data_IF_860639784807
#
_entry.id   IF_860639784807
#
_cell.length_a   1.000
_cell.length_b   1.000
_cell.length_c   1.000
_cell.angle_alpha   90.00
_cell.angle_beta   90.00
_cell.angle_gamma   90.00
#
_symmetry.space_group_name_H-M   'P 1'
#
loop_
_entity.id
_entity.type
_entity.pdbx_description
1 polymer ?
#
# COMPACT_ATOMS: atom_id res chain seq x y z
N UNK A 1 -4.09 -11.65 -12.53
CA UNK A 1 -3.70 -10.02 -12.42
C UNK A 1 -2.89 -9.53 -11.10
N UNK A 2 -1.99 -9.06 -10.51
CA UNK A 2 -1.23 -8.75 -9.18
C UNK A 2 -2.40 -7.87 -8.25
N UNK A 3 -3.09 -7.21 -9.03
CA UNK A 3 -3.70 -6.51 -8.57
C UNK A 3 -5.03 -7.46 -7.42
N UNK A 4 -5.74 -8.58 -8.33
CA UNK A 4 -6.53 -9.76 -7.25
C UNK A 4 -6.00 -10.12 -6.67
N UNK A 5 -4.90 -10.72 -6.16
CA UNK A 5 -3.82 -11.23 -5.78
C UNK A 5 -3.64 -10.30 -4.35
N UNK A 6 -3.43 -8.66 -4.38
CA UNK A 6 -3.41 -7.93 -3.15
C UNK A 6 -4.67 -7.71 -2.87
N UNK A 7 -5.80 -8.13 -3.28
CA UNK A 7 -7.04 -7.30 -3.26
C UNK A 7 -7.61 -8.66 -2.43
N UNK A 8 -7.26 -9.85 -2.85
CA UNK A 8 -7.69 -11.03 -1.93
C UNK A 8 -6.88 -11.05 -0.96
N UNK A 9 -6.11 -10.85 -0.79
CA UNK A 9 -4.54 -10.99 0.56
C UNK A 9 -5.80 -9.68 1.48
N UNK A 10 -6.08 -8.35 0.99
CA UNK A 10 -6.49 -6.94 1.67
C UNK A 10 -8.10 -7.36 2.69
N UNK A 11 -8.88 -8.11 1.61
CA UNK A 11 -10.32 -9.07 2.01
C UNK A 11 -9.75 -10.30 3.04
N UNK A 12 -8.70 -11.07 2.60
CA UNK A 12 -8.96 -11.76 4.28
C UNK A 12 -8.17 -11.34 5.06
N UNK A 13 -7.72 -10.01 5.72
CA UNK A 13 -6.49 -9.83 6.37
C UNK A 13 -7.86 -8.30 7.17
N UNK A 14 -9.21 -8.11 6.32
CA UNK A 14 -10.20 -7.41 7.11
C UNK A 14 -10.97 -8.18 8.12
N UNK A 15 -11.25 -9.10 7.93
CA UNK A 15 -11.20 -9.69 9.06
C UNK A 15 -10.72 -10.82 10.08
N UNK A 16 -9.27 -10.04 10.13
CA UNK A 16 -8.33 -10.88 10.71
C UNK A 16 -7.98 -9.77 12.15
N UNK A 17 -7.88 -9.78 13.42
CA UNK A 17 -7.28 -9.12 14.03
C UNK A 17 -5.99 -8.99 13.96
N UNK A 18 -5.27 -7.33 13.86
CA UNK A 18 -3.81 -7.34 13.90
C UNK A 18 -2.72 -8.12 14.44
N UNK A 19 -2.85 -8.51 15.59
CA UNK A 19 -2.14 -9.76 15.93
C UNK A 19 -2.16 -10.94 15.44
N UNK A 20 -3.21 -11.12 14.57
CA UNK A 20 -3.23 -12.02 13.95
C UNK A 20 -2.72 -12.10 12.39
N UNK A 21 -1.71 -10.86 12.24
CA UNK A 21 -1.15 -11.12 10.59
C UNK A 21 0.39 -11.85 10.82
N UNK A 22 0.24 -12.81 9.50
CA UNK A 22 1.53 -13.72 9.79
C UNK A 22 2.58 -12.79 8.88
N UNK A 23 3.71 -13.21 9.09
CA UNK A 23 4.62 -12.45 8.56
C UNK A 23 4.68 -13.25 6.33
N UNK A 24 3.87 -14.11 6.11
CA UNK A 24 3.37 -14.30 4.86
C UNK A 24 2.62 -13.34 4.03
N UNK A 25 2.06 -12.73 5.34
CA UNK A 25 1.05 -12.02 4.76
C UNK A 25 1.58 -10.32 4.21
N UNK A 26 2.85 -10.24 5.05
CA UNK A 26 3.13 -9.08 4.86
C UNK A 26 4.33 -9.33 3.81
N UNK A 27 4.80 -10.07 3.41
CA UNK A 27 5.38 -11.08 2.00
C UNK A 27 4.42 -10.76 1.30
N UNK A 28 3.28 -11.17 1.14
CA UNK A 28 2.64 -11.14 -0.18
C UNK A 28 1.85 -9.91 -0.55
N UNK A 29 1.64 -8.88 0.83
CA UNK A 29 1.29 -7.85 0.61
C UNK A 29 2.54 -6.83 -0.28
N UNK A 30 3.23 -6.99 -0.05
CA UNK A 30 4.91 -6.37 -0.32
C UNK A 30 5.39 -6.99 -1.96
N UNK A 31 5.42 -8.45 -2.40
CA UNK A 31 5.23 -9.07 -3.63
C UNK A 31 4.21 -8.08 -4.58
N UNK A 32 2.90 -8.48 -4.63
CA UNK A 32 1.86 -8.17 -5.00
C UNK A 32 2.00 -6.95 -5.24
N UNK A 33 1.72 -6.10 -4.06
CA UNK A 33 2.13 -4.90 -4.34
C UNK A 33 3.07 -3.73 -5.04
N UNK A 34 4.15 -4.45 -4.86
CA UNK A 34 4.98 -4.26 -5.95
C UNK A 34 4.80 -4.32 -7.59
N UNK A 35 4.15 -5.80 -7.50
CA UNK A 35 4.11 -6.43 -8.38
C UNK A 35 2.89 -5.32 -9.57
N UNK A 36 2.44 -4.49 -9.11
CA UNK A 36 0.84 -4.01 -9.16
C UNK A 36 1.41 -2.59 -9.81
N UNK A 37 2.76 -1.88 -9.33
CA UNK A 37 3.64 -1.06 -10.29
C UNK A 37 4.19 -1.10 -11.32
N UNK A 38 4.56 -2.36 -11.33
CA UNK A 38 4.89 -3.02 -12.28
C UNK A 38 4.51 -3.25 -13.83
N UNK A 39 2.95 -3.49 -13.27
CA UNK A 39 2.19 -4.35 -13.79
C UNK A 39 1.20 -2.57 -14.79
N UNK A 40 1.49 -1.96 -14.20
CA UNK A 40 0.62 -0.32 -14.63
C UNK A 40 -0.66 0.08 -13.86
N UNK A 41 -0.68 -0.81 -12.82
CA UNK A 41 -2.17 -1.07 -11.53
C UNK A 41 -2.05 -0.10 -10.75
N UNK A 42 -1.27 1.22 -11.41
CA UNK A 42 -1.32 1.85 -9.92
C UNK A 42 -2.76 2.66 -9.16
N UNK A 43 -3.56 2.36 -10.61
CA UNK A 43 -5.01 3.37 -9.93
C UNK A 43 -5.64 2.33 -8.86
N UNK A 44 -5.38 0.91 -9.27
CA UNK A 44 -6.26 -0.08 -8.46
C UNK A 44 -5.09 0.03 -6.76
N UNK A 45 -3.88 0.12 -7.03
CA UNK A 45 -3.56 0.01 -5.60
C UNK A 45 -3.64 1.48 -4.59
N UNK A 46 -4.09 2.73 -5.01
CA UNK A 46 -4.57 3.74 -4.91
C UNK A 46 -6.08 3.62 -4.29
N UNK A 47 -6.99 3.01 -5.03
CA UNK A 47 -8.05 2.60 -4.57
C UNK A 47 -8.38 1.65 -3.36
N UNK A 48 -7.22 0.55 -3.51
CA UNK A 48 -6.91 -0.43 -1.90
C UNK A 48 -6.61 0.94 -0.97
N UNK A 49 -5.67 2.10 -1.30
CA UNK A 49 -4.87 1.98 0.11
C UNK A 49 -5.60 3.36 0.78
N UNK A 50 -6.54 4.25 -0.31
CA UNK A 50 -7.45 4.97 0.24
C UNK A 50 -8.65 4.54 0.70
N UNK A 51 -8.71 3.48 0.28
CA UNK A 51 -10.04 2.90 1.24
C UNK A 51 -10.14 2.89 2.72
N UNK A 52 -10.56 3.30 3.13
CA UNK A 52 -10.94 3.28 5.25
C UNK A 52 -10.81 1.98 5.46
N UNK A 53 -11.53 0.68 5.23
CA UNK A 53 -11.98 -0.79 5.61
C UNK A 53 -10.24 -1.19 5.75
N UNK A 54 -9.12 -0.56 4.96
CA UNK A 54 -8.17 -1.56 4.74
C UNK A 54 -7.00 -0.28 6.08
N UNK A 55 -7.54 0.35 6.43
CA UNK A 55 -6.84 1.53 7.38
C UNK A 55 -5.66 0.69 8.09
N UNK A 56 -6.38 -0.52 9.12
CA UNK A 56 -5.21 -1.36 9.72
C UNK A 56 -4.48 -2.02 9.10
N UNK A 57 -4.59 -2.84 8.10
CA UNK A 57 -3.21 -3.13 6.67
C UNK A 57 -2.39 -2.49 6.37
N UNK A 58 -2.97 -1.11 5.78
CA UNK A 58 -1.73 0.30 5.53
C UNK A 58 -1.07 0.77 6.34
N UNK A 59 -1.67 0.65 7.79
CA UNK A 59 -0.71 1.25 8.89
C UNK A 59 -0.05 0.07 9.14
N UNK A 60 -0.14 -1.30 9.12
CA UNK A 60 0.95 -2.29 9.49
C UNK A 60 1.84 -3.04 7.98
N UNK A 61 1.45 -2.74 7.01
CA UNK A 61 2.13 -3.14 5.36
C UNK A 61 2.43 -2.25 4.44
N UNK A 62 1.26 -1.23 4.52
CA UNK A 62 1.42 0.05 3.81
C UNK A 62 3.19 0.56 3.11
N UNK A 63 3.74 0.73 4.40
CA UNK A 63 5.41 1.42 4.37
C UNK A 63 6.30 0.89 3.69
N UNK A 64 5.87 -1.23 3.31
CA UNK A 64 6.37 -1.72 2.36
C UNK A 64 6.43 -1.32 0.93
N UNK A 65 5.35 -0.68 0.34
CA UNK A 65 5.33 0.07 -1.13
C UNK A 65 6.27 1.73 -0.79
N UNK A 66 6.49 1.80 -0.21
CA UNK A 66 7.27 3.40 -0.17
C UNK A 66 8.66 2.99 -1.21
N UNK A 67 9.49 1.62 -1.45
CA UNK A 67 10.20 1.69 -2.05
C UNK A 67 9.94 1.73 -3.59
N UNK A 68 9.07 0.58 -4.17
CA UNK A 68 8.28 0.46 -5.15
C UNK A 68 7.63 1.76 -5.51
N UNK A 69 6.98 3.19 -5.16
CA UNK A 69 6.37 4.05 -5.52
C UNK A 69 7.29 4.91 -6.05
N UNK A 70 8.50 5.33 -4.94
CA UNK A 70 9.22 6.13 -5.32
C UNK A 70 9.96 5.35 -6.75
N UNK A 71 10.55 4.39 -7.17
CA UNK A 71 10.81 4.05 -8.23
C UNK A 71 10.15 3.77 -9.40
N UNK A 72 8.36 4.35 -9.15
CA UNK A 72 7.81 4.05 -10.25
C UNK A 72 7.39 5.71 -10.58
N UNK A 73 7.50 6.59 -9.45
CA UNK A 73 7.50 7.77 -9.47
C UNK A 73 8.92 8.55 -10.36
N UNK A 74 10.11 7.78 -10.45
CA UNK A 74 11.32 8.38 -11.06
C UNK A 74 11.70 7.33 -12.34
N UNK A 75 10.48 6.74 -12.66
CA UNK A 75 10.91 6.03 -13.71
C UNK A 75 10.47 6.67 -15.12
N UNK A 76 11.69 6.88 -15.89
CA UNK A 76 11.63 7.98 -17.49
C UNK A 76 10.36 7.60 -17.89
N UNK A 77 9.83 8.58 -18.38
CA UNK A 77 8.75 8.48 -19.21
C UNK A 77 7.17 8.20 -18.54
N UNK A 78 7.41 8.21 -17.45
CA UNK A 78 6.14 7.94 -16.66
C UNK A 78 4.86 8.91 -16.82
N UNK A 79 3.66 8.79 -16.74
CA UNK A 79 2.56 9.08 -17.41
C UNK A 79 2.75 10.49 -15.92
N UNK A 80 2.10 11.31 -16.10
CA UNK A 80 1.84 12.39 -15.31
C UNK A 80 0.55 11.69 -14.53
N UNK A 81 -0.18 11.17 -14.67
CA UNK A 81 -1.76 10.85 -13.65
C UNK A 81 -0.81 9.72 -13.20
N UNK A 82 0.03 8.90 -13.49
CA UNK A 82 0.62 8.01 -12.81
C UNK A 82 1.15 7.98 -11.75
N UNK A 83 1.65 9.11 -12.16
CA UNK A 83 3.13 10.19 -11.40
C UNK A 83 2.03 10.37 -10.07
N UNK A 84 0.71 11.00 -10.01
CA UNK A 84 -0.31 11.95 -9.21
C UNK A 84 -0.85 10.60 -8.77
N UNK A 85 -1.12 9.57 -8.90
CA UNK A 85 -1.25 8.62 -7.98
C UNK A 85 -0.44 8.04 -7.26
N UNK A 86 0.87 7.71 -7.43
CA UNK A 86 2.32 7.69 -7.13
C UNK A 86 2.19 9.13 -5.71
N UNK A 87 2.12 9.78 -5.78
CA UNK A 87 2.02 10.83 -4.92
C UNK A 87 0.83 11.19 -3.62
N UNK A 88 -0.83 10.42 -4.18
CA UNK A 88 -1.52 10.36 -3.58
C UNK A 88 -1.38 8.73 -2.53
N UNK A 89 -1.01 7.73 -3.42
CA UNK A 89 -0.33 6.93 -2.52
C UNK A 89 0.61 7.55 -1.65
N UNK A 90 1.60 7.66 -1.25
CA UNK A 90 2.77 8.51 -0.71
C UNK A 90 1.73 9.16 0.47
N UNK A 91 1.09 10.34 -0.14
CA UNK A 91 0.60 11.10 1.12
C UNK A 91 -0.59 10.51 2.29
N UNK A 92 -0.83 9.11 1.57
CA UNK A 92 -2.01 8.56 2.14
C UNK A 92 -1.23 7.38 3.24
N UNK A 93 -0.46 6.97 2.67
CA UNK A 93 0.97 5.75 3.39
C UNK A 93 1.63 6.86 4.80
N UNK A 94 2.07 8.19 4.32
CA UNK A 94 2.94 9.20 5.34
C UNK A 94 1.81 9.72 6.68
N UNK A 95 0.47 9.80 6.15
CA UNK A 95 -0.95 10.11 6.86
C UNK A 95 -1.23 8.96 7.92
N UNK A 96 -1.21 7.60 7.62
CA UNK A 96 -1.34 6.64 8.57
C UNK A 96 -0.08 5.91 9.36
N UNK A 97 0.66 6.39 8.91
CA UNK A 97 2.11 5.73 9.30
C UNK A 97 2.96 6.96 10.51
N UNK A 98 2.51 8.26 10.22
CA UNK A 98 2.86 9.12 10.85
C UNK A 98 1.81 9.01 12.61
N UNK A 99 0.79 8.28 12.07
CA UNK A 99 0.12 8.40 14.14
C UNK A 99 1.21 7.62 15.08
N UNK A 100 2.49 6.91 14.39
CA UNK A 100 2.94 6.15 15.14
C UNK A 100 3.78 6.77 16.09
N UNK A 101 3.96 8.28 15.66
CA UNK A 101 4.84 8.82 16.54
C UNK A 101 4.02 10.43 17.56
N UNK A 102 2.71 10.17 17.59
CA UNK A 102 1.72 10.99 17.72
C UNK A 102 1.07 10.13 19.25
N UNK A 103 1.28 8.43 19.38
CA UNK A 103 0.90 7.94 20.81
C UNK A 103 2.15 7.39 21.48
N UNK A 104 3.62 8.67 21.28
CA UNK A 104 4.70 7.89 21.98
C UNK A 104 5.31 9.44 23.00
N UNK A 105 4.47 9.97 22.37
CA UNK A 105 5.12 11.39 23.27
C UNK A 105 3.21 11.57 24.46
N UNK A 106 3.38 11.20 25.02
CA UNK A 106 2.46 11.76 26.27
C UNK A 106 2.77 10.66 27.56
#
# INVERSE_FOLDING_TARGET
KMAKELQELIQRCQFLDEENFKGEDYNLFQVAGQKCFEEGNIADVLEIVQNEKNGVIIRNMGWSLIGPIVRCMLKQEQDDVERQYCMKILDKLVEVSCNICAETVF
#
